data_IF_948977172219
#
_entry.id   IF_948977172219
#
_cell.length_a   1.000
_cell.length_b   1.000
_cell.length_c   1.000
_cell.angle_alpha   90.00
_cell.angle_beta   90.00
_cell.angle_gamma   90.00
#
_symmetry.space_group_name_H-M   'P 1'
#
loop_
_entity.id
_entity.type
_entity.pdbx_description
1 polymer ?
#
# COMPACT_ATOMS: atom_id res chain seq x y z
N UNK A 1 4.14 3.72 -7.77
CA UNK A 1 4.32 1.75 -7.97
C UNK A 1 3.31 1.74 -9.02
N UNK A 2 3.65 0.52 -10.15
CA UNK A 2 3.16 0.21 -11.00
C UNK A 2 2.88 -1.37 -11.77
N UNK A 3 2.19 -1.97 -11.82
CA UNK A 3 2.04 -3.26 -12.02
C UNK A 3 2.00 -4.05 -10.69
N UNK A 4 0.97 -4.10 -9.42
CA UNK A 4 1.27 -4.80 -8.59
C UNK A 4 0.80 -6.22 -9.01
N UNK A 5 2.00 -6.99 -8.13
CA UNK A 5 1.72 -8.52 -8.73
C UNK A 5 0.38 -9.11 -8.04
N UNK A 6 -0.33 -8.55 -6.40
CA UNK A 6 -1.17 -8.84 -5.81
C UNK A 6 -2.08 -7.72 -5.52
N UNK A 7 -3.52 -7.60 -5.07
CA UNK A 7 -4.31 -6.44 -4.40
C UNK A 7 -4.92 -7.63 -3.43
N UNK A 8 -4.89 -6.60 -2.08
CA UNK A 8 -5.28 -7.31 -0.96
C UNK A 8 -6.32 -6.13 -0.65
N UNK A 9 -7.63 -6.28 -0.22
CA UNK A 9 -8.65 -5.38 0.04
C UNK A 9 -9.39 -6.42 1.27
N UNK A 10 -10.02 -4.83 2.41
CA UNK A 10 -11.23 -5.55 3.12
C UNK A 10 -12.04 -4.39 3.89
N UNK A 11 -13.32 -4.93 3.68
CA UNK A 11 -14.06 -4.38 4.14
C UNK A 11 -15.07 -5.54 4.63
N UNK A 12 -14.84 -4.87 6.32
CA UNK A 12 -16.10 -5.44 7.65
C UNK A 12 -15.64 -7.36 7.51
N UNK A 13 -14.70 -7.24 7.59
CA UNK A 13 -13.79 -9.20 7.46
C UNK A 13 -14.22 -9.46 5.77
N UNK A 14 -14.37 -9.19 5.45
CA UNK A 14 -14.81 -9.59 3.84
C UNK A 14 -13.19 -9.14 3.07
N UNK A 15 -12.30 -10.31 3.25
CA UNK A 15 -11.46 -10.14 2.46
C UNK A 15 -11.45 -10.54 1.11
N UNK A 16 -10.24 -9.99 0.65
CA UNK A 16 -10.65 -10.63 -1.42
C UNK A 16 -9.21 -10.52 -0.87
N UNK A 17 -8.40 -11.47 -2.26
CA UNK A 17 -7.39 -11.19 -2.60
C UNK A 17 -7.20 -11.32 -4.02
N UNK A 18 -6.71 -10.67 -4.76
CA UNK A 18 -6.64 -10.63 -6.47
C UNK A 18 -5.23 -11.12 -7.01
N UNK A 19 -4.97 -11.80 -7.37
CA UNK A 19 -3.49 -11.98 -7.80
C UNK A 19 -3.38 -12.09 -9.52
N UNK A 20 -2.72 -10.95 -9.88
CA UNK A 20 -2.34 -10.65 -11.22
C UNK A 20 -1.43 -11.50 -11.75
N UNK A 21 -1.36 -11.96 -12.68
CA UNK A 21 -0.38 -13.09 -13.21
C UNK A 21 0.20 -12.37 -14.75
N UNK A 22 2.00 -12.62 -14.50
CA UNK A 22 2.32 -12.04 -16.03
C UNK A 22 1.52 -12.47 -17.81
N UNK A 23 0.58 -13.39 -17.38
CA UNK A 23 0.07 -13.18 -18.78
C UNK A 23 -1.51 -12.45 -18.86
N UNK A 24 -1.66 -11.86 -17.56
CA UNK A 24 -2.59 -10.58 -17.69
C UNK A 24 -3.79 -11.76 -17.08
N UNK A 25 -3.62 -12.71 -16.81
CA UNK A 25 -4.65 -13.32 -15.83
C UNK A 25 -5.54 -13.18 -14.53
N UNK A 26 -6.27 -13.37 -14.08
CA UNK A 26 -6.29 -13.21 -12.65
C UNK A 26 -7.27 -13.91 -12.07
N UNK A 27 -6.83 -14.46 -10.43
CA UNK A 27 -7.16 -14.89 -9.39
C UNK A 27 -7.66 -14.32 -8.32
N UNK A 28 -9.04 -14.29 -8.48
CA UNK A 28 -9.36 -13.79 -7.57
C UNK A 28 -10.12 -14.60 -5.91
N UNK A 29 -9.67 -14.73 -5.28
CA UNK A 29 -10.63 -14.80 -3.64
C UNK A 29 -11.08 -14.31 -2.95
N UNK A 30 -12.48 -14.52 -2.20
CA UNK A 30 -13.10 -13.70 -1.51
C UNK A 30 -13.60 -14.83 -0.29
N UNK A 31 -13.63 -14.07 1.00
CA UNK A 31 -13.55 -15.10 2.13
C UNK A 31 -13.70 -14.01 3.54
N UNK A 32 -14.63 -14.38 4.41
CA UNK A 32 -14.72 -13.78 5.35
C UNK A 32 -13.26 -14.17 6.72
N UNK A 33 -12.89 -13.36 7.47
CA UNK A 33 -12.17 -13.35 8.39
C UNK A 33 -11.91 -12.92 9.49
N UNK A 34 -12.01 -12.70 10.44
CA UNK A 34 -12.27 -12.42 11.92
C UNK A 34 -10.78 -11.30 12.01
N UNK A 35 -9.31 -11.91 11.63
CA UNK A 35 -8.23 -11.13 11.47
C UNK A 35 -7.47 -11.28 10.10
N UNK A 36 -7.95 -9.50 9.68
CA UNK A 36 -6.95 -9.81 8.42
C UNK A 36 -5.91 -9.62 8.20
N UNK A 37 -5.17 -9.50 9.48
CA UNK A 37 -3.32 -9.01 9.46
C UNK A 37 -2.96 -10.94 9.96
N UNK A 38 -3.73 -11.99 9.50
CA UNK A 38 -3.45 -12.84 9.31
C UNK A 38 -3.07 -13.70 8.40
N UNK A 39 -3.76 -12.91 7.34
CA UNK A 39 -3.74 -13.49 5.67
C UNK A 39 -2.46 -12.36 5.27
N UNK A 40 -2.67 -11.03 5.69
CA UNK A 40 -1.38 -10.24 5.84
C UNK A 40 -0.05 -10.95 5.89
N UNK A 41 0.25 -11.63 7.06
CA UNK A 41 1.47 -12.45 7.71
C UNK A 41 1.42 -13.70 7.09
N UNK A 42 0.52 -14.61 6.24
CA UNK A 42 0.55 -15.79 5.38
C UNK A 42 1.64 -15.07 4.39
N UNK A 43 1.02 -14.08 3.42
CA UNK A 43 1.35 -13.51 2.29
C UNK A 43 2.98 -13.27 2.30
N UNK A 44 3.13 -12.21 3.50
CA UNK A 44 4.77 -11.82 3.30
C UNK A 44 5.74 -12.90 4.30
N UNK A 45 5.13 -14.08 4.82
CA UNK A 45 5.84 -15.29 4.66
C UNK A 45 6.64 -15.78 3.50
N UNK A 46 5.47 -15.81 2.65
CA UNK A 46 5.77 -16.61 0.81
C UNK A 46 6.64 -15.60 0.27
N UNK A 47 6.57 -14.14 0.41
CA UNK A 47 7.49 -13.40 0.28
C UNK A 47 8.64 -13.03 0.54
N UNK A 48 8.96 -13.29 1.22
CA UNK A 48 10.34 -13.07 2.52
C UNK A 48 11.33 -12.73 1.14
N UNK A 49 12.19 -11.80 1.51
CA UNK A 49 13.41 -11.72 0.76
C UNK A 49 14.35 -11.61 1.54
N UNK A 50 15.67 -12.15 1.55
CA UNK A 50 16.67 -11.12 2.43
C UNK A 50 17.06 -10.14 2.33
N UNK A 51 17.56 -9.43 3.66
CA UNK A 51 18.31 -7.75 3.73
C UNK A 51 19.54 -8.18 3.06
N UNK A 52 20.37 -7.53 2.27
CA UNK A 52 20.94 -7.11 1.49
C UNK A 52 22.14 -5.77 1.78
N UNK A 53 23.29 -5.87 2.32
CA UNK A 53 23.92 -4.68 2.37
C UNK A 53 23.64 -3.96 1.22
N UNK A 54 24.04 -2.48 1.37
CA UNK A 54 24.35 -1.68 0.49
C UNK A 54 22.99 -1.31 -0.91
N UNK A 55 21.63 -2.59 -0.30
CA UNK A 55 20.53 -2.36 -0.89
C UNK A 55 19.46 -1.21 0.05
N UNK A 56 18.83 -0.73 -0.26
CA UNK A 56 17.69 0.21 0.20
C UNK A 56 16.40 -0.51 1.22
N UNK A 57 16.08 0.21 1.87
CA UNK A 57 15.16 -0.51 3.19
C UNK A 57 14.24 -1.18 2.87
N UNK A 58 13.60 -0.95 1.66
CA UNK A 58 12.53 -0.88 0.61
C UNK A 58 12.87 -2.11 -0.47
N UNK A 59 12.69 -3.32 -0.43
CA UNK A 59 13.10 -4.06 -2.03
C UNK A 59 11.87 -4.67 -2.56
N UNK A 60 10.46 -4.42 -1.58
CA UNK A 60 9.51 -4.72 -2.40
C UNK A 60 8.75 -5.26 -1.14
N UNK A 61 7.62 -5.36 -1.10
CA UNK A 61 6.79 -5.86 -0.12
C UNK A 61 5.18 -5.19 -0.47
N UNK A 62 4.36 -5.25 0.58
CA UNK A 62 3.07 -4.42 0.93
C UNK A 62 3.12 -3.22 0.91
N UNK A 63 2.20 -2.36 -0.17
CA UNK A 63 2.31 -0.73 -0.28
C UNK A 63 0.76 -0.63 0.25
N UNK A 64 -0.09 0.43 0.81
CA UNK A 64 -0.98 0.82 0.23
C UNK A 64 -1.78 1.71 2.33
N UNK A 65 -2.68 1.08 2.77
CA UNK A 65 -2.77 1.96 4.05
C UNK A 65 -4.34 0.79 4.31
N UNK A 66 -4.32 1.35 5.63
CA UNK A 66 -5.19 0.76 6.95
C UNK A 66 -6.05 1.74 7.59
N UNK A 67 -7.10 1.68 7.51
CA UNK A 67 -8.18 3.10 7.93
C UNK A 67 -8.21 3.12 8.97
N UNK A 68 -8.14 4.14 9.36
CA UNK A 68 -8.62 4.02 11.36
C UNK A 68 -9.63 3.29 11.61
N UNK A 69 -10.50 2.56 11.31
CA UNK A 69 -11.70 1.66 11.72
C UNK A 69 -10.97 0.32 11.61
N UNK A 70 -9.88 0.43 10.90
CA UNK A 70 -9.04 -1.15 11.15
C UNK A 70 -8.80 -1.57 12.54
N UNK A 71 -9.12 -0.72 13.26
CA UNK A 71 -8.58 -1.01 15.15
C UNK A 71 -9.52 -2.11 15.15
N UNK A 72 -10.97 -2.05 14.92
CA UNK A 72 -11.89 -3.04 15.33
C UNK A 72 -11.94 -4.63 15.26
N UNK A 73 -10.62 -4.75 14.25
CA UNK A 73 -9.97 -6.15 14.37
C UNK A 73 -9.25 -5.94 15.31
N UNK A 74 -8.51 -5.69 16.34
CA UNK A 74 -7.40 -5.75 17.28
C UNK A 74 -8.06 -5.51 18.70
N UNK A 75 -9.34 -4.57 18.78
CA UNK A 75 -9.95 -4.25 20.07
C UNK A 75 -11.59 -4.58 19.52
N UNK A 76 -12.09 -5.37 19.80
CA UNK A 76 -13.47 -5.94 19.61
C UNK A 76 -14.04 -5.49 20.39
N UNK A 77 -14.02 -4.43 21.28
CA UNK A 77 -14.65 -4.23 22.82
C UNK A 77 -14.85 -2.90 22.14
N UNK A 78 -14.28 -2.10 21.00
CA UNK A 78 -14.50 -1.03 20.64
C UNK A 78 -15.98 -1.07 19.72
N UNK A 79 -16.91 -0.36 20.11
CA UNK A 79 -18.21 -0.20 18.90
C UNK A 79 -17.92 1.00 18.01
N UNK A 80 -17.96 0.69 16.98
CA UNK A 80 -17.52 1.92 16.12
C UNK A 80 -18.76 2.14 15.75
N UNK A 81 -19.04 3.01 15.98
CA UNK A 81 -20.44 3.91 15.39
C UNK A 81 -20.70 3.59 13.70
N UNK A 82 -21.90 3.05 13.47
CA UNK A 82 -21.89 2.91 11.64
C UNK A 82 -22.26 3.95 11.10
N UNK A 83 -21.87 5.47 11.27
CA UNK A 83 -21.72 6.51 10.59
C UNK A 83 -20.48 6.52 9.23
N UNK A 84 -19.64 5.25 9.40
CA UNK A 84 -18.82 4.87 8.35
C UNK A 84 -19.58 5.33 7.11
N UNK A 85 -18.64 6.44 6.42
CA UNK A 85 -18.56 6.50 4.71
C UNK A 85 -18.31 5.41 4.11
N UNK A 86 -19.19 4.94 3.77
CA UNK A 86 -19.59 2.96 2.94
C UNK A 86 -18.49 2.87 2.03
N UNK A 87 -17.95 3.49 1.51
CA UNK A 87 -16.90 3.73 0.17
C UNK A 87 -15.58 3.58 0.92
N UNK A 88 -15.11 3.75 2.02
CA UNK A 88 -13.88 3.41 2.79
C UNK A 88 -13.25 1.90 3.29
N UNK A 89 -12.73 1.43 2.44
CA UNK A 89 -11.99 0.00 2.70
C UNK A 89 -11.08 0.48 4.12
N UNK A 90 -11.36 -0.80 4.90
CA UNK A 90 -10.82 -1.25 6.20
C UNK A 90 -9.47 -1.11 5.81
N UNK A 91 -9.07 -1.81 4.62
CA UNK A 91 -7.50 -1.97 4.60
C UNK A 91 -7.39 -2.22 3.01
N UNK A 92 -6.64 -1.45 2.12
CA UNK A 92 -6.59 -1.43 0.82
C UNK A 92 -4.77 -1.76 0.75
N UNK A 93 -3.95 -2.61 0.60
CA UNK A 93 -2.76 -3.00 -0.44
C UNK A 93 -2.31 -3.55 -1.48
N UNK A 94 -1.33 -3.24 -1.92
CA UNK A 94 -1.20 -3.73 -3.71
C UNK A 94 0.40 -4.81 -2.71
N UNK A 95 0.93 -5.93 -3.23
CA UNK A 95 2.37 -6.07 -3.40
C UNK A 95 2.54 -5.80 -4.55
N UNK A 96 4.16 -5.41 -4.42
CA UNK A 96 4.68 -4.73 -5.35
C UNK A 96 6.44 -5.62 -5.30
N UNK A 97 6.79 -6.70 -6.07
CA UNK A 97 7.91 -7.36 -6.21
C UNK A 97 8.84 -6.50 -7.35
N UNK A 98 8.85 -5.79 -7.68
CA UNK A 98 9.38 -4.56 -8.44
C UNK A 98 9.46 -3.16 -8.34
N UNK A 99 10.88 -2.66 -7.77
CA UNK A 99 10.88 -1.33 -7.41
C UNK A 99 12.02 -1.25 -7.86
N UNK A 100 11.59 0.38 -8.39
CA UNK A 100 12.82 1.51 -8.85
C UNK A 100 13.14 2.42 -7.59
N UNK A 101 14.44 2.53 -7.09
CA UNK A 101 14.49 2.98 -5.92
C UNK A 101 15.10 3.82 -6.54
N UNK A 102 15.32 5.60 -5.89
CA UNK A 102 16.36 6.68 -5.83
C UNK A 102 17.24 6.89 -4.85
N UNK A 103 18.33 6.04 -4.75
CA UNK A 103 19.08 6.68 -3.99
C UNK A 103 19.66 8.03 -4.03
N UNK A 104 19.00 9.27 -3.41
CA UNK A 104 19.85 10.25 -3.77
C UNK A 104 21.23 10.77 -3.12
N UNK A 105 21.65 10.52 -2.04
CA UNK A 105 22.70 9.98 -1.32
C UNK A 105 24.11 9.66 -2.27
N UNK A 106 23.55 8.68 -3.16
CA UNK A 106 24.86 7.43 -3.68
C UNK A 106 24.63 8.28 -5.44
N UNK A 107 23.84 8.74 -5.53
CA UNK A 107 23.47 8.78 -6.95
C UNK A 107 23.05 8.61 -7.95
N UNK A 108 22.05 7.12 -7.31
CA UNK A 108 22.01 5.84 -7.76
C UNK A 108 20.52 6.04 -8.73
N UNK A 109 20.27 4.88 -9.19
CA UNK A 109 19.20 4.40 -9.57
C UNK A 109 18.98 3.15 -9.98
N UNK A 110 18.80 2.07 -8.43
CA UNK A 110 18.65 0.69 -8.40
C UNK A 110 17.46 -0.26 -8.80
N UNK A 111 17.61 -1.00 -9.45
CA UNK A 111 16.27 -1.52 -10.36
C UNK A 111 16.06 -2.95 -9.18
N UNK A 112 14.98 -3.58 -9.02
CA UNK A 112 14.91 -4.51 -8.26
C UNK A 112 13.73 -5.07 -8.58
N UNK A 113 14.25 -6.40 -8.40
CA UNK A 113 12.74 -7.35 -8.87
C UNK A 113 12.78 -8.60 -8.01
N UNK A 114 11.92 -9.49 -7.50
CA UNK A 114 12.27 -10.27 -6.82
C UNK A 114 12.05 -12.17 -7.71
N UNK A 115 13.03 -12.99 -6.94
CA UNK A 115 12.95 -14.29 -7.69
C UNK A 115 12.45 -15.09 -7.06
N UNK A 116 11.44 -15.71 -7.37
CA UNK A 116 10.86 -17.06 -6.93
C UNK A 116 11.72 -18.56 -7.02
N UNK A 117 12.03 -19.31 -5.52
CA UNK A 117 13.24 -20.02 -5.58
C UNK A 117 12.35 -21.70 -6.16
N UNK A 118 11.15 -21.40 -6.58
CA UNK A 118 10.91 -22.77 -6.92
C UNK A 118 11.04 -23.49 -8.42
N UNK A 119 11.32 -22.19 -9.21
CA UNK A 119 11.82 -22.54 -10.51
C UNK A 119 12.61 -21.72 -10.81
N UNK A 120 14.30 -21.52 -10.31
CA UNK A 120 15.06 -20.34 -10.25
C UNK A 120 15.58 -19.89 -11.43
N UNK A 121 16.12 -21.17 -12.06
CA UNK A 121 16.67 -20.88 -13.36
C UNK A 121 15.60 -20.01 -14.68
N UNK A 122 14.16 -20.46 -14.52
CA UNK A 122 13.47 -19.68 -15.05
C UNK A 122 13.02 -18.33 -15.03
N UNK A 123 12.43 -18.21 -13.11
CA UNK A 123 12.58 -17.31 -12.90
C UNK A 123 13.49 -16.37 -13.20
N UNK A 124 14.62 -16.73 -12.34
CA UNK A 124 15.91 -15.56 -12.87
C UNK A 124 16.25 -14.95 -14.32
N UNK A 125 16.01 -15.50 -15.80
CA UNK A 125 15.27 -15.35 -16.26
C UNK A 125 14.45 -14.33 -17.05
N UNK A 126 13.32 -14.27 -16.29
CA UNK A 126 12.45 -13.53 -16.38
C UNK A 126 12.72 -12.36 -15.29
N UNK A 127 13.33 -12.36 -14.64
CA UNK A 127 13.52 -11.05 -13.71
C UNK A 127 15.02 -10.48 -14.23
N UNK A 128 16.08 -11.12 -15.21
CA UNK A 128 16.69 -10.13 -15.95
C UNK A 128 16.19 -9.04 -16.91
N UNK A 129 15.20 -10.05 -17.59
CA UNK A 129 14.31 -9.84 -18.34
C UNK A 129 13.56 -7.67 -17.68
N UNK A 130 12.95 -8.33 -16.70
CA UNK A 130 12.20 -7.40 -16.15
C UNK A 130 13.21 -5.84 -15.99
N UNK A 131 13.78 -6.35 -15.40
CA UNK A 131 15.12 -5.71 -15.19
C UNK A 131 15.92 -4.39 -15.97
N UNK A 132 15.92 -4.94 -17.49
CA UNK A 132 16.17 -4.63 -18.46
C UNK A 132 14.92 -3.64 -19.12
N UNK A 133 13.51 -4.01 -19.09
CA UNK A 133 12.18 -3.40 -19.62
C UNK A 133 12.26 -2.25 -18.49
N UNK A 134 12.67 -1.98 -17.16
CA UNK A 134 12.77 -1.25 -16.12
C UNK A 134 13.15 -0.21 -16.22
N UNK A 135 14.79 -0.72 -16.62
CA UNK A 135 16.14 0.36 -17.77
C UNK A 135 14.95 0.65 -18.78
N UNK A 136 14.81 0.23 -19.58
CA UNK A 136 14.44 0.95 -20.92
C UNK A 136 13.04 1.82 -20.97
N UNK A 137 12.08 1.74 -19.94
CA UNK A 137 10.91 2.47 -19.72
C UNK A 137 12.00 3.90 -19.04
N UNK A 138 12.90 3.56 -17.70
CA UNK A 138 13.88 5.16 -17.40
C UNK A 138 14.00 5.84 -18.48
N UNK A 139 14.83 4.87 -19.33
CA UNK A 139 15.77 5.93 -20.89
C UNK A 139 15.15 6.19 -22.02
N UNK A 140 13.97 5.48 -22.03
CA UNK A 140 12.89 5.65 -23.25
C UNK A 140 11.86 6.06 -22.97
N UNK A 141 10.75 5.96 -22.34
CA UNK A 141 9.61 5.77 -21.47
C UNK A 141 9.25 7.43 -21.95
N UNK A 142 8.16 7.31 -22.60
CA UNK A 142 7.21 8.53 -22.97
C UNK A 142 7.02 9.76 -21.90
N UNK A 143 6.89 10.84 -22.17
CA UNK A 143 7.23 12.04 -21.06
C UNK A 143 5.62 12.22 -21.25
N UNK A 144 4.79 12.36 -19.99
CA UNK A 144 3.38 12.64 -19.88
C UNK A 144 3.12 14.04 -19.75
N UNK A 145 2.67 15.00 -20.56
CA UNK A 145 2.72 16.49 -20.02
C UNK A 145 1.45 16.40 -19.40
N UNK A 146 1.60 16.57 -17.72
CA UNK A 146 0.24 16.96 -17.46
C UNK A 146 -0.06 18.27 -17.00
N UNK A 147 -1.55 18.50 -17.53
CA UNK A 147 -1.82 19.85 -17.56
C UNK A 147 -1.81 20.52 -16.28
N UNK A 148 -2.16 21.63 -15.64
CA UNK A 148 -1.81 22.34 -14.82
C UNK A 148 -3.32 22.32 -13.63
N UNK A 149 -3.15 21.87 -12.42
CA UNK A 149 -4.40 21.73 -11.52
C UNK A 149 -5.27 22.74 -11.74
N UNK A 150 -6.55 22.45 -12.52
CA UNK A 150 -7.89 22.98 -12.79
C UNK A 150 -8.74 22.16 -11.67
N UNK A 151 -9.19 23.03 -10.63
CA UNK A 151 -10.63 22.92 -9.45
C UNK A 151 -11.83 23.00 -10.64
N UNK A 152 -12.43 21.32 -10.31
CA UNK A 152 -13.82 20.91 -10.53
C UNK A 152 -14.99 22.26 -10.47
N UNK A 153 -14.19 22.07 -8.85
CA UNK A 153 -15.23 22.76 -7.69
C UNK A 153 -14.67 23.93 -6.67
N UNK A 154 -15.42 24.47 -6.11
CA UNK A 154 -15.08 24.99 -5.09
C UNK A 154 -14.66 24.15 -3.64
N UNK A 155 -13.59 24.92 -2.88
CA UNK A 155 -12.90 23.89 -1.70
C UNK A 155 -14.11 24.58 -0.72
N UNK A 156 -15.04 23.31 -0.29
CA UNK A 156 -15.74 23.01 0.84
C UNK A 156 -15.17 22.90 2.40
N UNK A 157 -14.86 23.44 3.46
CA UNK A 157 -14.21 22.91 4.41
C UNK A 157 -15.72 22.74 5.05
N UNK A 158 -15.32 21.00 5.51
CA UNK A 158 -16.22 20.60 6.46
C UNK A 158 -16.49 20.98 7.82
N UNK A 159 -15.63 21.63 8.14
CA UNK A 159 -16.23 22.42 9.54
C UNK A 159 -15.65 24.07 9.41
N UNK A 160 -17.08 24.75 9.57
CA UNK A 160 -16.77 26.26 9.25
C UNK A 160 -15.24 26.30 10.71
N UNK A 161 -14.25 27.94 10.71
CA UNK A 161 -13.24 27.94 11.07
C UNK A 161 -13.54 27.71 12.84
N UNK A 162 -14.70 28.52 13.17
CA UNK A 162 -14.55 28.71 14.80
C UNK A 162 -15.18 27.23 15.38
N UNK A 163 -15.61 26.26 14.51
CA UNK A 163 -15.61 24.66 14.52
C UNK A 163 -14.37 24.02 15.20
N UNK A 164 -13.75 23.96 14.10
CA UNK A 164 -11.97 23.77 14.00
C UNK A 164 -11.61 24.32 14.95
N UNK A 165 -11.25 25.35 15.35
CA UNK A 165 -10.68 25.57 16.64
C UNK A 165 -10.91 25.68 17.57
N UNK A 166 -12.25 25.75 17.99
CA UNK A 166 -12.99 24.61 19.30
C UNK A 166 -12.21 23.04 19.66
N UNK A 167 -12.41 22.63 18.08
CA UNK A 167 -11.83 20.94 18.38
C UNK A 167 -10.59 20.65 18.55
N UNK A 168 -9.81 22.23 17.92
CA UNK A 168 -8.37 22.19 18.33
C UNK A 168 -7.78 22.39 19.92
N UNK A 169 -8.60 23.32 20.44
CA UNK A 169 -8.52 23.66 21.76
C UNK A 169 -9.01 22.36 22.94
N UNK A 170 -10.10 21.53 22.26
CA UNK A 170 -10.56 20.74 22.99
C UNK A 170 -9.59 19.15 23.58
N UNK A 171 -8.43 19.08 21.83
CA UNK A 171 -7.81 18.11 21.93
C UNK A 171 -6.23 18.50 23.19
N UNK A 172 -6.20 19.64 22.91
CA UNK A 172 -4.99 20.02 23.49
C UNK A 172 -5.14 20.04 25.21
N UNK A 173 -6.48 19.97 25.71
CA UNK A 173 -6.58 20.10 26.54
C UNK A 173 -6.53 18.14 26.77
N UNK A 174 -7.29 17.82 26.08
CA UNK A 174 -6.80 16.30 26.87
C UNK A 174 -5.49 15.88 26.58
N UNK A 175 -4.84 16.70 25.82
CA UNK A 175 -3.26 16.63 25.97
C UNK A 175 -2.30 17.09 27.06
N UNK A 176 -3.15 17.71 27.42
CA UNK A 176 -2.34 18.79 29.23
C UNK A 176 -2.98 17.74 30.58
N UNK A 177 -4.42 16.40 30.00
CA UNK A 177 -4.86 15.59 31.29
C UNK A 177 -3.80 14.15 31.12
N UNK A 178 -3.53 14.48 29.88
CA UNK A 178 -2.60 12.87 29.90
C UNK A 178 -3.62 11.83 29.16
N UNK A 179 -4.49 12.17 28.76
CA UNK A 179 -5.33 11.04 28.33
C UNK A 179 -4.52 10.89 26.58
N UNK A 180 -4.48 11.86 25.50
CA UNK A 180 -3.80 11.30 24.68
C UNK A 180 -2.51 11.94 24.12
N UNK A 181 -1.75 11.87 23.72
CA UNK A 181 -0.45 12.00 22.89
C UNK A 181 -0.43 12.97 21.88
#
# INVERSE_FOLDING_TARGET
GYEPSMEITCTDGNLQIRRIHEDGTEEKTVQQVKHPGDAIRQILKEYKSPVLENMPTFTGGLVGYFSYDYIKYSEPKLKLTDETVQDFRDMDLMLFDQVIAFDHYRQKVLLITGVMLEDLEASYQKAEKKLQEMADLIRNGEKEEFPPLELESEIKPQFPKEKYCKMVEKAKHYIHEGDIF
#
